data_IF_817518403839
#
_entry.id   IF_817518403839
#
_cell.length_a   1.000
_cell.length_b   1.000
_cell.length_c   1.000
_cell.angle_alpha   90.00
_cell.angle_beta   90.00
_cell.angle_gamma   90.00
#
_symmetry.space_group_name_H-M   'P 1'
#
loop_
_entity.id
_entity.type
_entity.pdbx_description
1 polymer ?
#
# COMPACT_ATOMS: atom_id res chain seq x y z
N UNK A 1 -19.52 25.76 -1.00
CA UNK A 1 -21.01 25.94 -1.26
C UNK A 1 -21.47 24.77 -2.03
N UNK A 2 -22.56 24.66 -2.15
CA UNK A 2 -23.32 23.32 -3.33
C UNK A 2 -22.66 24.00 -4.10
N UNK A 3 -21.95 22.55 -4.97
CA UNK A 3 -21.56 22.41 -6.59
C UNK A 3 -22.87 22.91 -6.88
N UNK A 4 -23.23 24.09 -7.89
CA UNK A 4 -24.45 23.93 -8.64
C UNK A 4 -24.34 23.89 -9.87
N UNK A 5 -23.08 23.73 -10.70
CA UNK A 5 -22.54 22.97 -11.89
C UNK A 5 -22.48 22.14 -12.46
N UNK A 6 -22.78 20.90 -13.24
CA UNK A 6 -22.27 19.60 -13.22
C UNK A 6 -20.81 19.02 -12.70
N UNK A 7 -20.48 18.32 -12.18
CA UNK A 7 -19.69 17.66 -12.01
C UNK A 7 -19.19 16.32 -11.62
N UNK A 8 -18.00 15.88 -12.40
CA UNK A 8 -17.22 14.08 -12.19
C UNK A 8 -16.42 13.88 -10.91
N UNK A 9 -16.41 13.01 -10.67
CA UNK A 9 -15.37 12.77 -9.46
C UNK A 9 -14.87 11.41 -9.87
N UNK A 10 -13.26 11.63 -9.46
CA UNK A 10 -12.38 10.44 -9.40
C UNK A 10 -12.59 9.83 -7.76
N UNK A 11 -12.97 8.49 -7.98
CA UNK A 11 -13.23 7.86 -6.65
C UNK A 11 -11.89 6.94 -6.77
N UNK A 12 -11.06 7.33 -5.62
CA UNK A 12 -9.55 6.69 -5.41
C UNK A 12 -9.41 5.18 -4.43
N UNK A 13 -10.50 5.53 -3.66
CA UNK A 13 -11.26 4.11 -2.57
C UNK A 13 -11.99 4.50 -1.83
N UNK A 14 -13.17 3.78 -0.91
CA UNK A 14 -13.96 3.74 -0.31
C UNK A 14 -13.66 3.41 1.32
N UNK A 15 -12.39 3.87 1.34
CA UNK A 15 -12.19 3.03 3.03
C UNK A 15 -12.56 3.54 4.10
N UNK A 16 -12.96 4.86 4.03
CA UNK A 16 -13.48 5.89 5.70
C UNK A 16 -14.82 4.71 5.37
N UNK A 17 -15.54 4.50 4.75
CA UNK A 17 -16.83 3.59 4.85
C UNK A 17 -16.69 1.93 4.66
N UNK A 18 -15.63 1.56 4.40
CA UNK A 18 -15.71 0.20 4.64
C UNK A 18 -15.35 -0.59 6.26
N UNK A 19 -14.59 0.68 6.45
CA UNK A 19 -13.66 0.41 7.67
C UNK A 19 -13.46 1.65 8.67
N UNK A 20 -14.45 2.68 8.72
CA UNK A 20 -14.44 3.43 9.68
C UNK A 20 -13.06 3.87 10.93
N UNK A 21 -12.85 2.32 11.61
CA UNK A 21 -12.03 2.32 12.94
C UNK A 21 -10.48 2.26 11.72
N UNK A 22 -10.22 2.62 10.50
CA UNK A 22 -8.86 2.66 10.49
C UNK A 22 -8.25 4.53 10.28
N UNK A 23 -9.10 4.96 10.81
CA UNK A 23 -8.71 6.54 10.49
C UNK A 23 -9.41 6.69 12.18
N UNK A 24 -8.39 7.96 12.56
CA UNK A 24 -8.30 8.42 13.78
C UNK A 24 -10.16 9.36 13.98
N UNK A 25 -10.49 9.41 15.20
CA UNK A 25 -12.19 10.06 15.85
C UNK A 25 -12.45 11.18 15.23
N UNK A 26 -10.88 12.16 14.99
CA UNK A 26 -11.14 13.90 14.52
C UNK A 26 -11.85 13.70 12.51
N UNK A 27 -10.76 12.20 11.77
CA UNK A 27 -11.00 12.52 10.96
C UNK A 27 -12.36 11.78 10.32
N UNK A 28 -12.98 10.87 11.46
CA UNK A 28 -14.19 10.03 11.42
C UNK A 28 -15.27 11.21 11.35
N UNK A 29 -15.28 11.94 12.51
CA UNK A 29 -16.30 13.37 12.77
C UNK A 29 -16.22 14.17 11.61
N UNK A 30 -15.08 14.49 10.62
CA UNK A 30 -14.86 15.46 9.79
C UNK A 30 -16.06 14.89 8.25
N UNK A 31 -15.50 12.95 7.85
CA UNK A 31 -16.19 13.23 7.30
C UNK A 31 -17.75 12.42 7.34
N UNK A 32 -18.14 12.53 8.91
CA UNK A 32 -19.51 12.18 8.95
C UNK A 32 -20.04 13.80 8.87
N UNK A 33 -19.80 14.90 8.98
CA UNK A 33 -20.48 16.08 8.80
C UNK A 33 -20.13 16.89 7.49
N UNK A 34 -19.50 16.07 6.30
CA UNK A 34 -19.49 16.35 5.00
C UNK A 34 -20.39 15.34 4.29
N UNK A 35 -20.84 16.20 3.28
CA UNK A 35 -21.98 15.41 2.75
C UNK A 35 -21.10 14.37 2.31
N UNK A 36 -20.41 13.79 2.06
CA UNK A 36 -19.59 12.98 0.99
C UNK A 36 -20.06 12.17 0.08
N UNK A 37 -21.16 11.16 0.66
CA UNK A 37 -22.33 10.07 0.27
C UNK A 37 -23.42 11.30 -1.06
N UNK A 38 -24.09 12.39 -0.56
CA UNK A 38 -24.26 13.53 -1.13
C UNK A 38 -23.74 14.12 -2.17
N UNK A 39 -22.34 14.01 -2.05
CA UNK A 39 -21.78 14.69 -3.38
C UNK A 39 -21.24 13.21 -4.88
N UNK A 40 -20.55 12.23 -4.03
CA UNK A 40 -20.94 11.15 -4.90
C UNK A 40 -22.21 10.57 -5.54
N UNK A 41 -23.08 10.68 -4.93
CA UNK A 41 -24.56 10.70 -5.78
C UNK A 41 -25.04 11.69 -6.77
N UNK A 42 -24.80 12.89 -6.46
CA UNK A 42 -24.92 14.20 -7.11
C UNK A 42 -23.99 14.20 -8.25
N UNK A 43 -23.21 13.82 -8.62
CA UNK A 43 -22.02 13.31 -8.95
C UNK A 43 -22.98 13.05 -10.60
N UNK A 44 -22.46 13.47 -12.08
CA UNK A 44 -23.08 13.36 -13.12
C UNK A 44 -22.54 11.70 -13.70
N UNK A 45 -21.03 11.91 -13.10
CA UNK A 45 -20.42 10.38 -13.76
C UNK A 45 -19.25 10.21 -12.14
N UNK A 46 -19.11 9.02 -11.81
CA UNK A 46 -18.05 8.69 -11.07
C UNK A 46 -17.08 7.81 -11.88
N UNK A 47 -15.87 8.05 -11.98
CA UNK A 47 -14.53 7.46 -12.24
C UNK A 47 -14.07 6.25 -11.27
N UNK A 48 -13.98 5.43 -11.23
CA UNK A 48 -13.30 4.64 -10.53
C UNK A 48 -12.27 3.66 -10.68
N UNK A 49 -11.03 4.37 -10.00
CA UNK A 49 -9.62 3.30 -10.39
C UNK A 49 -9.72 2.10 -10.39
N UNK A 50 -10.46 0.73 -10.14
CA UNK A 50 -10.66 0.20 -10.30
C UNK A 50 -12.09 -0.74 -10.25
N UNK A 51 -12.13 -2.40 -10.55
CA UNK A 51 -13.70 -2.39 -10.28
C UNK A 51 -14.15 -2.92 -9.29
N UNK A 52 -12.77 -2.84 -7.98
CA UNK A 52 -13.14 -3.31 -7.11
C UNK A 52 -13.59 -1.71 -6.43
N UNK A 53 -13.27 -0.77 -6.77
CA UNK A 53 -13.82 0.21 -6.19
C UNK A 53 -14.68 1.06 -6.64
N UNK A 54 -15.27 0.78 -7.85
CA UNK A 54 -16.28 0.52 -8.71
C UNK A 54 -17.73 -0.51 -7.87
N UNK A 55 -17.43 -1.49 -7.73
CA UNK A 55 -18.41 -2.50 -7.01
C UNK A 55 -18.58 -1.89 -5.02
N UNK A 56 -17.33 -1.44 -4.81
CA UNK A 56 -17.64 -0.38 -3.84
C UNK A 56 -18.80 0.78 -3.68
N UNK A 57 -18.37 1.42 -4.48
CA UNK A 57 -19.01 2.54 -4.95
C UNK A 57 -20.69 2.27 -5.07
N UNK A 58 -20.98 1.37 -5.81
CA UNK A 58 -22.49 0.49 -5.87
C UNK A 58 -23.27 0.44 -4.58
N UNK A 59 -21.81 -0.54 -4.06
CA UNK A 59 -22.13 -1.03 -2.70
C UNK A 59 -22.88 -0.11 -1.79
N UNK A 60 -22.00 1.19 -1.27
CA UNK A 60 -21.93 1.80 -0.18
C UNK A 60 -22.61 2.64 -0.55
N UNK A 61 -22.77 2.74 -1.45
CA UNK A 61 -23.33 4.50 -2.06
C UNK A 61 -24.17 4.39 -3.09
N UNK A 62 -24.83 3.09 -2.87
CA UNK A 62 -26.22 2.85 -3.99
C UNK A 62 -26.16 3.94 -5.21
N UNK A 63 -25.10 3.69 -5.96
CA UNK A 63 -25.32 4.43 -7.28
C UNK A 63 -25.43 3.21 -8.62
N UNK A 64 -26.18 4.00 -9.35
CA UNK A 64 -26.77 3.78 -11.18
C UNK A 64 -25.04 2.67 -11.76
N UNK A 65 -25.29 2.19 -11.87
CA UNK A 65 -23.77 1.47 -12.87
C UNK A 65 -23.67 2.12 -13.90
N UNK A 66 -24.54 2.83 -14.72
CA UNK A 66 -24.79 3.89 -15.95
C UNK A 66 -24.00 5.13 -15.55
N UNK A 67 -23.66 5.12 -14.16
CA UNK A 67 -22.99 6.63 -13.95
C UNK A 67 -21.28 6.42 -13.23
N UNK A 68 -20.95 4.77 -13.66
CA UNK A 68 -19.85 4.06 -13.23
C UNK A 68 -18.83 3.75 -14.41
N UNK A 69 -17.38 4.50 -14.22
CA UNK A 69 -16.70 3.96 -15.34
C UNK A 69 -15.35 4.08 -14.69
N UNK A 70 -14.68 3.03 -15.07
CA UNK A 70 -13.37 2.64 -14.65
C UNK A 70 -12.61 3.61 -15.69
N UNK A 71 -11.27 4.29 -14.71
CA UNK A 71 -10.03 5.10 -15.35
C UNK A 71 -9.02 4.75 -14.10
N UNK A 72 -8.21 3.51 -14.23
CA UNK A 72 -6.93 2.98 -13.56
C UNK A 72 -6.23 4.44 -14.09
N UNK A 73 -5.30 4.33 -12.57
CA UNK A 73 -4.31 5.30 -12.71
C UNK A 73 -2.70 4.82 -13.95
N UNK A 74 -2.26 5.47 -14.80
CA UNK A 74 -0.83 4.89 -15.64
C UNK A 74 -0.12 5.28 -14.68
N UNK A 75 0.65 4.40 -14.63
CA UNK A 75 2.09 4.51 -13.96
C UNK A 75 3.10 4.66 -15.01
N UNK A 76 3.75 5.97 -14.92
CA UNK A 76 4.53 6.87 -15.14
C UNK A 76 5.76 6.21 -15.07
N UNK A 77 6.08 6.07 -13.69
CA UNK A 77 7.43 5.37 -13.20
C UNK A 77 7.97 6.44 -12.91
N UNK A 78 9.08 6.28 -12.31
CA UNK A 78 10.31 7.61 -11.81
C UNK A 78 11.35 7.22 -12.68
N UNK A 79 10.97 6.85 -14.35
CA UNK A 79 12.06 6.37 -14.98
C UNK A 79 12.90 7.79 -15.59
N UNK A 80 14.14 7.65 -15.63
CA UNK A 80 14.93 8.09 -15.93
C UNK A 80 15.93 9.88 -15.14
N UNK A 81 15.60 9.67 -13.62
CA UNK A 81 16.32 10.33 -12.70
C UNK A 81 17.22 9.91 -12.21
N UNK A 82 18.50 9.92 -12.11
CA UNK A 82 19.46 9.50 -11.52
C UNK A 82 18.66 8.73 -10.13
N UNK A 83 19.38 7.53 -9.11
CA UNK A 83 19.19 7.31 -8.11
C UNK A 83 20.24 7.97 -7.46
N UNK A 84 20.13 8.16 -5.62
CA UNK A 84 21.10 8.21 -4.43
C UNK A 84 20.50 7.35 -3.37
N UNK A 85 22.06 6.81 -3.06
CA UNK A 85 21.98 5.92 -1.86
C UNK A 85 21.57 7.01 -0.93
N UNK A 86 20.22 6.71 -0.30
CA UNK A 86 19.98 7.55 1.49
C UNK A 86 21.04 7.29 2.70
N UNK A 87 20.85 8.51 2.88
CA UNK A 87 22.22 8.66 3.73
C UNK A 87 21.65 8.05 5.23
N UNK A 88 20.41 7.75 5.38
CA UNK A 88 19.87 7.64 6.92
C UNK A 88 19.74 5.89 6.43
N UNK A 89 19.87 5.30 5.16
CA UNK A 89 20.22 3.77 5.32
C UNK A 89 21.73 3.63 5.75
N UNK A 90 21.90 2.67 6.66
CA UNK A 90 23.35 2.18 6.76
C UNK A 90 23.94 1.53 5.69
N UNK A 91 25.02 1.66 5.69
CA UNK A 91 26.28 1.36 4.20
C UNK A 91 26.38 -0.22 4.40
N UNK A 92 26.28 -1.00 5.72
CA UNK A 92 25.72 -2.08 5.72
C UNK A 92 24.19 -2.94 6.04
N UNK A 93 23.80 -2.15 4.93
CA UNK A 93 22.32 -2.85 5.07
C UNK A 93 22.06 -3.47 3.44
N UNK A 94 22.31 -4.92 2.95
CA UNK A 94 22.69 -5.73 1.83
C UNK A 94 21.55 -5.69 1.61
N UNK A 95 20.44 -6.45 2.44
CA UNK A 95 19.37 -6.92 2.33
C UNK A 95 18.27 -6.35 2.85
N UNK A 96 16.96 -5.57 1.87
CA UNK A 96 16.07 -5.12 2.42
C UNK A 96 15.24 -5.66 1.69
N UNK A 97 13.40 -5.14 2.45
CA UNK A 97 12.53 -5.16 1.91
C UNK A 97 11.59 -4.40 2.26
N UNK A 98 10.86 -3.32 1.60
CA UNK A 98 9.82 -2.14 1.29
C UNK A 98 8.94 -3.17 1.92
N UNK A 99 8.13 -2.00 2.88
CA UNK A 99 6.60 -1.80 3.33
C UNK A 99 6.32 -0.60 3.17
N UNK A 100 4.87 0.09 2.82
CA UNK A 100 4.13 1.05 2.23
C UNK A 100 3.41 1.49 3.37
N UNK A 101 3.29 2.91 3.83
CA UNK A 101 2.28 3.26 4.84
C UNK A 101 2.04 3.13 5.84
N UNK A 102 3.60 2.71 6.71
CA UNK A 102 3.61 3.30 8.32
C UNK A 102 2.66 3.34 8.97
N UNK A 103 2.22 3.70 9.88
CA UNK A 103 1.13 3.85 10.86
C UNK A 103 -0.37 3.49 10.50
N UNK A 104 -0.67 3.56 9.14
CA UNK A 104 -2.48 3.17 8.60
C UNK A 104 -2.50 1.74 8.94
N UNK A 105 -3.38 1.75 9.96
CA UNK A 105 -4.18 0.52 10.48
C UNK A 105 -4.67 -0.41 9.23
N UNK A 106 -4.59 0.39 8.15
CA UNK A 106 -5.43 -0.21 6.99
C UNK A 106 -4.09 -1.33 6.44
N UNK A 107 -3.05 -0.27 6.36
CA UNK A 107 -1.62 -0.91 5.25
C UNK A 107 -1.10 -2.12 5.93
N UNK A 108 -1.58 -2.45 7.26
CA UNK A 108 -1.45 -3.40 8.22
C UNK A 108 0.27 -4.44 7.87
N UNK A 109 1.00 -3.39 7.95
CA UNK A 109 2.79 -3.44 8.32
C UNK A 109 2.58 -4.53 9.28
N UNK A 110 2.06 -4.34 10.48
CA UNK A 110 2.37 -5.53 11.81
C UNK A 110 2.69 -7.07 10.88
N UNK A 111 2.00 -7.38 10.10
CA UNK A 111 1.70 -8.81 9.57
C UNK A 111 2.53 -8.82 8.74
N UNK A 112 3.27 -8.11 7.65
CA UNK A 112 4.68 -8.01 7.33
C UNK A 112 5.80 -8.02 8.58
N UNK A 113 6.13 -6.84 9.06
CA UNK A 113 7.13 -7.36 10.18
C UNK A 113 6.92 -8.29 11.04
N UNK A 114 5.73 -9.11 11.49
CA UNK A 114 6.16 -10.42 12.16
C UNK A 114 6.39 -11.66 11.35
N UNK A 115 6.30 -11.43 10.00
CA UNK A 115 6.87 -12.54 8.76
C UNK A 115 8.20 -12.14 8.61
N UNK A 116 8.60 -11.02 8.70
CA UNK A 116 10.19 -11.16 8.37
C UNK A 116 11.00 -11.28 9.71
N UNK A 117 10.41 -10.99 10.79
CA UNK A 117 11.40 -11.25 12.05
C UNK A 117 11.22 -12.89 12.11
N UNK A 118 10.57 -13.80 12.07
CA UNK A 118 10.18 -15.31 11.94
C UNK A 118 11.39 -15.27 10.84
N UNK A 119 11.28 -14.65 9.70
CA UNK A 119 11.95 -15.17 8.50
C UNK A 119 13.67 -14.81 8.82
N UNK A 120 13.85 -13.76 9.75
CA UNK A 120 14.89 -13.55 10.28
C UNK A 120 15.64 -14.77 11.57
N UNK A 121 14.79 -14.87 11.94
CA UNK A 121 14.75 -16.32 13.37
C UNK A 121 15.83 -17.15 12.42
N UNK A 122 14.71 -18.17 11.55
CA UNK A 122 14.97 -18.88 10.56
C UNK A 122 16.73 -18.91 9.68
N UNK A 123 16.63 -17.77 9.54
CA UNK A 123 17.82 -17.39 8.63
C UNK A 123 18.90 -15.95 8.86
N UNK A 124 19.11 -16.65 10.34
CA UNK A 124 20.38 -15.84 10.90
C UNK A 124 21.56 -15.23 10.26
N UNK A 125 21.81 -15.76 9.76
CA UNK A 125 23.20 -15.61 8.67
C UNK A 125 23.11 -14.17 7.42
N UNK A 126 21.79 -14.64 7.22
CA UNK A 126 20.94 -13.99 6.07
C UNK A 126 20.14 -12.86 6.12
N UNK A 127 19.63 -12.33 7.80
CA UNK A 127 18.45 -11.21 7.41
C UNK A 127 17.79 -10.25 6.44
N UNK A 128 17.08 -9.71 6.70
CA UNK A 128 16.35 -9.19 6.03
C UNK A 128 15.83 -7.68 6.74
N UNK A 129 16.13 -6.51 6.37
CA UNK A 129 15.60 -5.53 7.36
C UNK A 129 14.53 -4.72 6.49
N UNK A 130 13.74 -4.45 7.27
CA UNK A 130 12.60 -4.12 6.38
C UNK A 130 12.78 -2.33 6.57
N UNK A 131 12.29 -1.94 5.59
CA UNK A 131 12.50 -0.82 5.35
C UNK A 131 10.94 -0.20 4.83
N UNK A 132 10.27 0.49 5.88
CA UNK A 132 9.01 1.32 6.20
C UNK A 132 9.02 2.76 5.74
N UNK A 133 8.17 2.69 4.63
CA UNK A 133 7.99 3.86 3.44
C UNK A 133 6.64 5.11 4.31
N UNK A 134 6.21 6.10 3.85
CA UNK A 134 5.39 7.14 4.24
C UNK A 134 4.53 6.80 5.77
N UNK A 135 5.57 6.68 6.39
CA UNK A 135 5.18 6.35 8.27
C UNK A 135 6.02 7.89 8.85
N UNK A 136 4.99 8.48 10.21
CA UNK A 136 5.08 9.23 10.91
C UNK A 136 6.60 8.01 12.46
N UNK A 137 7.60 8.88 12.84
CA UNK A 137 8.35 8.83 13.62
C UNK A 137 8.29 7.84 15.38
N UNK A 138 7.10 8.06 15.20
CA UNK A 138 6.12 7.05 16.15
C UNK A 138 6.21 5.42 15.71
N UNK A 139 7.56 4.97 16.30
CA UNK A 139 7.29 3.14 16.27
C UNK A 139 6.28 2.37 16.61
N UNK A 140 5.13 2.20 15.72
CA UNK A 140 3.77 1.36 16.03
C UNK A 140 3.90 0.41 15.99
N UNK A 141 5.05 0.10 17.06
CA UNK A 141 5.41 -1.58 17.02
C UNK A 141 5.47 -1.71 18.32
N UNK A 142 5.04 -1.19 19.49
CA UNK A 142 5.31 -0.82 20.78
C UNK A 142 6.23 -2.11 21.31
N UNK A 143 5.66 -2.87 22.38
CA UNK A 143 6.71 -3.99 22.50
C UNK A 143 7.43 -4.68 22.18
N UNK A 144 7.36 -5.06 20.58
CA UNK A 144 7.44 -6.39 19.45
C UNK A 144 9.09 -6.49 19.32
N UNK A 145 10.07 -7.71 19.68
CA UNK A 145 11.60 -7.34 19.66
C UNK A 145 11.26 -7.48 17.65
N UNK A 146 11.73 -6.40 17.42
CA UNK A 146 11.77 -6.61 15.79
C UNK A 146 13.12 -6.71 15.61
N UNK A 147 13.52 -7.06 14.29
CA UNK A 147 14.68 -6.52 13.36
C UNK A 147 14.92 -4.90 13.28
N UNK A 148 16.02 -4.47 13.24
CA UNK A 148 16.19 -3.12 13.19
C UNK A 148 15.50 -2.62 12.42
N UNK A 149 13.99 -2.08 12.26
CA UNK A 149 13.20 -1.91 11.34
C UNK A 149 13.82 -0.13 11.55
N UNK A 150 14.21 0.29 9.51
CA UNK A 150 14.45 2.20 9.23
C UNK A 150 12.99 2.59 8.62
N UNK A 151 12.48 3.22 9.50
CA UNK A 151 11.36 4.19 8.79
C UNK A 151 11.56 5.90 9.03
N UNK A 152 12.47 5.75 7.72
CA UNK A 152 12.62 7.31 7.57
C UNK A 152 11.64 8.29 6.75
N UNK A 153 11.37 9.68 7.41
CA UNK A 153 10.07 10.71 7.72
C UNK A 153 9.74 10.90 6.14
N UNK A 154 10.60 11.26 5.71
CA UNK A 154 10.89 11.72 4.24
C UNK A 154 11.85 10.93 3.54
N UNK A 155 11.56 10.75 1.87
CA UNK A 155 12.55 10.13 1.06
C UNK A 155 12.00 11.09 -0.18
N UNK A 156 12.91 11.40 -0.77
CA UNK A 156 13.20 12.18 -2.04
C UNK A 156 13.18 11.04 -3.83
N UNK A 157 12.67 11.57 -4.39
CA UNK A 157 12.06 10.84 -5.32
C UNK A 157 13.73 9.59 -5.80
N UNK A 158 14.54 10.59 -6.15
CA UNK A 158 15.91 10.00 -6.04
C UNK A 158 16.75 8.92 -5.02
N UNK A 159 16.03 8.91 -3.66
CA UNK A 159 16.26 8.05 -2.82
C UNK A 159 14.79 6.71 -3.04
N UNK A 160 13.87 6.88 -3.16
CA UNK A 160 12.86 6.04 -3.74
C UNK A 160 13.18 5.19 -4.77
N UNK A 161 13.95 5.95 -6.02
CA UNK A 161 14.46 5.02 -7.13
C UNK A 161 15.30 3.87 -6.78
N UNK A 162 16.87 4.62 -5.86
CA UNK A 162 17.39 3.44 -5.41
C UNK A 162 16.92 2.66 -4.39
N UNK A 163 15.62 2.39 -3.41
CA UNK A 163 14.85 1.86 -2.75
C UNK A 163 14.43 0.95 -3.67
N UNK A 164 13.68 0.79 -4.80
CA UNK A 164 13.12 0.27 -5.39
C UNK A 164 13.92 -0.63 -6.18
N UNK A 165 15.29 0.11 -6.73
CA UNK A 165 16.49 -0.84 -7.42
C UNK A 165 17.03 -1.81 -6.56
N UNK A 166 16.63 -1.96 -5.46
CA UNK A 166 17.89 -2.53 -4.51
C UNK A 166 16.98 -3.28 -3.68
N UNK A 167 15.97 -3.20 -3.46
CA UNK A 167 15.06 -3.62 -2.66
C UNK A 167 14.83 -5.22 -3.31
N UNK A 168 14.88 -6.18 -2.33
CA UNK A 168 14.78 -8.27 -2.65
C UNK A 168 12.85 -7.98 -3.00
N UNK A 169 12.35 -7.22 -2.24
CA UNK A 169 10.54 -7.07 -2.98
C UNK A 169 10.12 -5.91 -2.08
N UNK A 170 8.27 -5.76 -2.51
CA UNK A 170 7.52 -4.66 -1.79
C UNK A 170 6.87 -5.70 -1.10
N UNK A 171 6.53 -5.83 0.24
CA UNK A 171 5.44 -5.87 0.80
C UNK A 171 4.17 -5.21 1.14
N UNK A 172 3.34 -5.91 0.74
CA UNK A 172 1.84 -4.89 0.79
C UNK A 172 0.93 -5.65 1.52
N UNK A 173 0.96 -5.17 2.72
CA UNK A 173 -0.19 -6.63 3.38
C UNK A 173 -1.28 -5.78 3.92
N UNK A 174 -2.09 -5.15 3.23
CA UNK A 174 -2.80 -4.09 3.30
C UNK A 174 -4.32 -4.53 3.47
N UNK A 175 -5.27 -4.52 4.62
CA UNK A 175 -6.59 -5.08 4.35
C UNK A 175 -7.62 -4.76 3.86
N UNK A 176 -7.26 -3.09 2.65
CA UNK A 176 -8.02 -3.13 1.89
C UNK A 176 -6.91 -1.85 0.99
N UNK A 177 -7.12 -1.75 -0.35
CA UNK A 177 -6.85 -0.70 -1.52
C UNK A 177 -7.69 -0.64 -2.05
N UNK A 178 -7.60 0.68 -2.94
CA UNK A 178 -8.60 1.25 -3.77
C UNK A 178 -8.03 0.87 -5.44
N UNK A 179 -6.47 0.78 -5.32
CA UNK A 179 -5.48 0.31 -6.33
C UNK A 179 -4.50 -0.51 -6.03
N UNK A 180 -3.70 -0.11 -5.07
CA UNK A 180 -2.28 -0.51 -5.14
C UNK A 180 -1.12 -0.23 -6.19
N UNK A 181 -0.69 1.37 -6.57
CA UNK A 181 0.00 1.56 -7.15
C UNK A 181 1.32 1.42 -6.90
N UNK A 182 1.57 1.06 -5.70
CA UNK A 182 3.32 1.15 -4.95
C UNK A 182 3.41 -0.45 -5.57
N UNK A 183 2.72 -1.37 -6.04
CA UNK A 183 3.21 -2.46 -6.63
C UNK A 183 3.52 -2.28 -7.95
N UNK A 184 2.87 -1.35 -8.77
CA UNK A 184 2.64 -0.91 -10.27
C UNK A 184 4.48 -0.37 -10.51
N UNK A 185 4.58 0.83 -9.69
CA UNK A 185 6.04 1.91 -9.09
C UNK A 185 7.13 0.74 -9.45
N UNK A 186 7.18 -0.57 -8.11
CA UNK A 186 8.41 -1.37 -8.02
C UNK A 186 8.71 -1.85 -9.15
N UNK A 187 7.39 -2.66 -9.94
CA UNK A 187 7.68 -3.78 -10.83
C UNK A 187 8.32 -2.89 -11.86
N UNK A 188 8.06 -1.84 -12.18
CA UNK A 188 9.34 -1.32 -13.25
C UNK A 188 10.18 -1.69 -13.05
N UNK A 189 11.25 -1.66 -11.69
CA UNK A 189 12.60 -1.80 -11.39
C UNK A 189 12.58 -3.44 -11.71
N UNK A 190 11.75 -4.17 -12.24
CA UNK A 190 11.41 -5.46 -12.26
C UNK A 190 11.79 -6.21 -10.71
N UNK A 191 10.88 -5.84 -9.34
CA UNK A 191 11.34 -6.23 -8.50
C UNK A 191 9.76 -7.25 -7.79
N UNK A 192 10.02 -8.08 -7.23
CA UNK A 192 9.11 -9.11 -6.74
C UNK A 192 7.92 -8.32 -5.41
N UNK A 193 7.06 -8.59 -6.48
CA UNK A 193 5.67 -7.89 -5.15
C UNK A 193 5.57 -9.01 -4.40
N UNK A 194 5.13 -8.89 -3.23
CA UNK A 194 3.90 -9.61 -2.32
C UNK A 194 3.04 -9.07 -1.52
N UNK A 195 1.52 -8.94 -2.24
CA UNK A 195 0.51 -8.31 -1.52
C UNK A 195 -0.23 -9.59 -1.14
N UNK A 196 -1.19 -8.53 -0.40
CA UNK A 196 -2.60 -8.95 0.22
C UNK A 196 -3.80 -9.62 -0.87
N UNK A 197 -4.46 -10.44 -0.62
CA UNK A 197 -5.53 -10.78 -1.24
C UNK A 197 -6.41 -9.94 -1.11
N UNK A 198 -6.59 -8.90 -0.80
CA UNK A 198 -7.55 -7.60 -0.45
C UNK A 198 -7.75 -6.56 -1.11
N UNK A 199 -9.38 -5.91 -1.34
CA UNK A 199 -9.23 -4.80 -1.90
C UNK A 199 -9.18 -5.55 -3.53
N UNK A 200 -8.62 -4.47 -3.65
CA UNK A 200 -7.97 -4.17 -5.48
C UNK A 200 -6.88 -4.96 -5.78
N UNK A 201 -6.26 -5.24 -4.55
CA UNK A 201 -4.97 -6.00 -4.87
C UNK A 201 -4.85 -6.98 -6.05
N UNK A 202 -5.91 -8.26 -5.90
CA UNK A 202 -5.89 -9.11 -7.08
C UNK A 202 -6.10 -8.98 -8.55
N UNK A 203 -6.73 -7.64 -8.48
CA UNK A 203 -7.26 -7.50 -9.90
C UNK A 203 -6.10 -6.45 -10.42
N UNK A 204 -5.50 -5.68 -9.39
CA UNK A 204 -4.21 -4.16 -10.18
C UNK A 204 -2.88 -4.78 -9.48
N UNK A 205 -2.24 -5.77 -9.07
CA UNK A 205 -1.06 -5.96 -8.63
C UNK A 205 -0.55 -6.34 -10.24
N UNK A 206 0.70 -6.12 -10.74
CA UNK A 206 1.31 -6.82 -11.65
C UNK A 206 1.72 -8.05 -11.49
N UNK A 207 1.82 -8.80 -12.94
CA UNK A 207 2.29 -10.26 -13.30
C UNK A 207 3.26 -10.66 -12.43
N UNK A 208 2.89 -12.06 -11.78
CA UNK A 208 4.31 -12.57 -10.81
C UNK A 208 4.13 -12.03 -9.42
N UNK A 209 3.33 -10.90 -9.12
CA UNK A 209 3.02 -10.62 -7.44
C UNK A 209 2.63 -12.10 -6.88
N UNK A 210 3.16 -12.65 -5.54
CA UNK A 210 2.56 -13.52 -4.59
C UNK A 210 1.76 -12.79 -3.88
N UNK A 211 0.30 -13.44 -3.94
CA UNK A 211 -1.10 -13.39 -2.92
C UNK A 211 -1.13 -13.97 -1.64
N UNK A 212 -0.57 -13.35 -0.79
CA UNK A 212 -1.41 -13.64 0.77
C UNK A 212 -2.42 -13.09 1.61
N UNK A 213 -2.86 -14.15 2.30
CA UNK A 213 -4.27 -13.35 3.03
C UNK A 213 -3.68 -12.17 4.08
N UNK A 214 -4.27 -11.44 4.23
CA UNK A 214 -3.57 -10.41 5.18
C UNK A 214 -3.14 -10.80 6.83
N UNK A 215 -4.47 -11.61 7.22
CA UNK A 215 -4.91 -11.77 8.51
C UNK A 215 -3.57 -13.25 8.98
N UNK A 216 -2.49 -13.61 7.75
CA UNK A 216 -2.11 -15.13 8.31
C UNK A 216 -0.28 -15.29 7.94
N UNK A 217 0.09 -14.34 8.98
CA UNK A 217 1.61 -13.75 8.55
C UNK A 217 2.09 -15.43 8.07
N UNK A 218 1.98 -16.67 8.18
CA UNK A 218 2.68 -17.54 7.73
C UNK A 218 3.00 -17.98 6.37
N UNK A 219 1.99 -17.56 5.56
CA UNK A 219 1.99 -17.18 4.04
C UNK A 219 2.85 -16.37 3.69
N UNK A 220 3.13 -14.90 4.39
CA UNK A 220 3.83 -14.24 4.03
C UNK A 220 5.71 -14.26 4.61
N UNK A 221 5.29 -15.18 5.55
CA UNK A 221 6.72 -16.10 5.92
C UNK A 221 7.35 -16.75 4.59
N UNK A 222 6.50 -17.82 3.93
CA UNK A 222 6.39 -18.74 2.79
C UNK A 222 7.14 -17.76 2.02
N UNK A 223 6.06 -16.44 1.19
CA UNK A 223 6.44 -16.08 0.64
C UNK A 223 7.66 -15.12 0.49
N UNK A 224 8.20 -14.79 1.47
CA UNK A 224 9.78 -14.07 1.91
C UNK A 224 10.58 -15.13 1.63
N UNK A 225 10.35 -16.63 2.45
CA UNK A 225 11.11 -17.80 1.79
C UNK A 225 11.60 -17.69 0.50
N UNK A 226 10.04 -17.61 -0.42
CA UNK A 226 10.54 -17.86 -1.95
C UNK A 226 10.99 -17.09 -2.73
N UNK A 227 11.10 -15.59 -2.37
CA UNK A 227 11.49 -14.64 -2.79
C UNK A 227 13.34 -14.56 -2.81
N UNK A 228 13.76 -14.86 -1.74
CA UNK A 228 14.86 -15.26 -1.07
C UNK A 228 15.77 -16.52 -1.32
N UNK A 229 15.31 -17.23 -1.86
CA UNK A 229 15.88 -18.44 -2.55
C UNK A 229 15.72 -18.32 -4.31
N UNK A 230 15.50 -17.62 -4.79
CA UNK A 230 15.14 -17.24 -6.17
C UNK A 230 16.41 -16.37 -6.53
N UNK A 231 17.22 -16.07 -5.92
CA UNK A 231 18.43 -15.02 -6.19
C UNK A 231 19.62 -15.16 -5.52
#
# INVERSE_FOLDING_TARGET
GPLTAPYHLLLHDCSFAIEPRWFKWKMRLWHRLLPVKNLIKKAERVHCVSEQTKNDARRLYDLNPEKLSLIPPMNQGLNDSPEKKPAWLPATTERFVLLMGGADPRKNIHTALKAVSLYNIHQPDRPLIPVVLGGEPHNPFGDYPLPSVIAPHHIADSELIYLYKHAQALLYPSWYEGYGLPLQEIQSYNKLCVASTAGALPETAPPGTIFCHPAKPHEWLNALKMITNTI
#
